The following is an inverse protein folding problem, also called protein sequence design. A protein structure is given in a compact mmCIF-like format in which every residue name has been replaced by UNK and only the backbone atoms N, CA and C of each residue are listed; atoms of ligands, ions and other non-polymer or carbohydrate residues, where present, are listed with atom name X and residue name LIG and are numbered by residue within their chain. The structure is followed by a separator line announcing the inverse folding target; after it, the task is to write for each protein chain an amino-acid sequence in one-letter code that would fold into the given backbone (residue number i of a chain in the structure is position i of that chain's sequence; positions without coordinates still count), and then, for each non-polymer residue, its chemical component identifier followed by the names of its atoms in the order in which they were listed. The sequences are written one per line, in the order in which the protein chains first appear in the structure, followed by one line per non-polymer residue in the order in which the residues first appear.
data_IF_604334134632
#
_entry.id   IF_604334134632
#
_cell.length_a   1.000
_cell.length_b   1.000
_cell.length_c   1.000
_cell.angle_alpha   90.00
_cell.angle_beta   90.00
_cell.angle_gamma   90.00
#
_symmetry.space_group_name_H-M   'P 1'
#
loop_
_entity.id
_entity.type
_entity.pdbx_description
1 polymer ?
#
# COMPACT_ATOMS: atom_id res chain seq x y z
N UNK A 1 16.90 -9.70 -4.78
CA UNK A 1 17.77 -7.99 -5.07
C UNK A 1 17.18 -6.94 -4.01
N UNK A 2 17.72 -6.50 -3.51
CA UNK A 2 17.45 -5.14 -2.54
C UNK A 2 16.55 -4.28 -3.22
N UNK A 3 15.34 -3.89 -3.30
CA UNK A 3 14.78 -2.41 -3.30
C UNK A 3 15.47 -0.86 -3.21
N UNK A 4 15.52 -0.88 -5.01
CA UNK A 4 16.37 0.72 -5.05
C UNK A 4 15.50 1.75 -5.38
N UNK A 5 15.90 3.05 -4.76
CA UNK A 5 14.78 4.57 -4.85
C UNK A 5 15.77 5.58 -5.44
N UNK A 6 15.32 6.49 -6.29
CA UNK A 6 15.66 7.03 -7.10
C UNK A 6 14.69 8.25 -6.90
N UNK A 7 15.58 9.50 -6.58
CA UNK A 7 14.47 11.39 -6.65
C UNK A 7 14.27 11.16 -8.38
N UNK A 8 13.00 11.85 -8.71
CA UNK A 8 12.83 11.96 -10.18
C UNK A 8 12.90 13.61 -9.78
N UNK A 9 12.28 14.06 -9.00
CA UNK A 9 11.58 15.79 -8.75
C UNK A 9 11.88 15.91 -7.27
N UNK A 10 12.30 17.38 -6.89
CA UNK A 10 11.94 17.61 -5.83
C UNK A 10 11.14 18.69 -6.16
N UNK A 11 9.90 19.22 -6.14
CA UNK A 11 9.57 20.68 -5.92
C UNK A 11 9.08 21.53 -4.53
N UNK A 12 8.73 22.00 -4.47
CA UNK A 12 8.03 22.86 -3.01
C UNK A 12 7.08 22.33 -2.64
N UNK A 13 6.42 21.64 -3.27
CA UNK A 13 4.85 21.14 -2.48
C UNK A 13 4.95 20.00 -2.18
N UNK A 14 5.82 19.05 -3.39
CA UNK A 14 6.02 17.32 -3.10
C UNK A 14 7.22 16.85 -3.36
N UNK A 15 7.87 15.89 -3.19
CA UNK A 15 8.75 14.95 -3.55
C UNK A 15 8.60 14.21 -4.55
N UNK A 16 8.97 13.77 -5.88
CA UNK A 16 8.60 12.32 -6.28
C UNK A 16 9.77 11.31 -6.23
N UNK A 17 9.76 10.04 -6.28
CA UNK A 17 10.08 8.77 -6.19
C UNK A 17 10.05 7.65 -7.01
N UNK A 18 11.37 7.38 -7.24
CA UNK A 18 10.86 6.23 -8.26
C UNK A 18 11.67 5.07 -7.59
N UNK A 19 11.03 3.77 -7.34
CA UNK A 19 11.63 2.33 -6.20
C UNK A 19 10.90 1.35 -6.84
N UNK A 20 11.77 1.09 -7.93
CA UNK A 20 11.91 -0.67 -8.01
C UNK A 20 12.04 -1.94 -6.98
N UNK A 21 10.76 -2.21 -6.76
CA UNK A 21 10.74 -3.74 -5.93
C UNK A 21 10.53 -4.72 -6.50
N UNK A 22 11.38 -5.62 -6.77
CA UNK A 22 11.84 -6.88 -7.48
C UNK A 22 11.44 -6.49 -8.88
N UNK A 23 11.69 -5.98 -9.61
CA UNK A 23 11.10 -5.59 -11.22
C UNK A 23 9.77 -4.84 -11.22
N UNK A 24 9.07 -4.56 -10.37
CA UNK A 24 7.96 -4.08 -10.25
C UNK A 24 8.86 -2.15 -10.09
N UNK A 25 7.85 -1.24 -10.78
CA UNK A 25 8.13 0.18 -11.06
C UNK A 25 7.03 0.68 -10.19
N UNK A 26 7.65 1.78 -8.99
CA UNK A 26 6.50 2.14 -8.01
C UNK A 26 6.72 4.14 -7.78
N UNK A 27 5.86 4.23 -8.74
CA UNK A 27 5.56 5.94 -8.26
C UNK A 27 5.03 6.70 -6.94
N UNK A 28 6.18 7.12 -6.40
CA UNK A 28 5.76 7.38 -5.06
C UNK A 28 6.27 8.69 -5.17
N UNK A 29 4.69 9.73 -4.22
CA UNK A 29 5.05 11.15 -4.18
C UNK A 29 4.67 11.13 -2.75
N UNK A 30 5.52 11.70 -1.96
CA UNK A 30 5.72 12.42 -0.51
C UNK A 30 5.31 14.05 -0.90
N UNK A 31 4.33 14.37 -0.10
CA UNK A 31 3.34 15.68 0.60
C UNK A 31 2.67 15.83 1.72
N UNK A 32 3.00 17.38 2.27
CA UNK A 32 1.98 17.79 3.04
C UNK A 32 0.54 18.42 2.18
N UNK A 33 1.10 18.66 1.05
CA UNK A 33 -0.27 19.51 0.38
C UNK A 33 -1.18 18.86 -0.40
N UNK A 34 -2.36 18.92 0.63
CA UNK A 34 -3.49 18.41 0.08
C UNK A 34 -4.06 18.21 -1.50
N UNK A 35 -3.50 19.31 -2.09
CA UNK A 35 -4.44 19.36 -3.57
C UNK A 35 -3.33 19.16 -4.40
N UNK A 36 -2.27 18.23 -3.88
CA UNK A 36 -1.33 16.97 -4.77
C UNK A 36 -2.17 15.69 -4.90
N UNK A 37 -2.45 15.58 -3.39
CA UNK A 37 -3.33 14.25 -3.48
C UNK A 37 -4.59 14.51 -4.71
N UNK A 38 -5.72 15.84 -4.06
CA UNK A 38 -6.53 15.65 -4.75
C UNK A 38 -6.18 15.86 -6.60
N UNK A 39 -5.00 16.25 -6.99
CA UNK A 39 -4.71 15.92 -8.21
C UNK A 39 -4.36 14.55 -8.38
N UNK A 40 -3.32 14.05 -7.92
CA UNK A 40 -3.21 12.34 -7.98
C UNK A 40 -4.66 11.81 -8.12
N UNK A 41 -5.81 11.66 -7.09
CA UNK A 41 -6.86 11.12 -7.11
C UNK A 41 -7.25 11.03 -8.79
N UNK A 42 -7.57 12.69 -9.09
CA UNK A 42 -8.06 12.94 -10.48
C UNK A 42 -7.59 12.73 -11.21
N UNK A 43 -6.09 12.25 -11.71
CA UNK A 43 -5.68 11.80 -12.78
C UNK A 43 -5.24 10.39 -12.66
N UNK A 44 -5.31 9.92 -11.52
CA UNK A 44 -5.70 8.56 -12.04
C UNK A 44 -7.37 7.72 -12.13
N UNK A 45 -8.48 8.65 -11.72
CA UNK A 45 -9.96 8.59 -11.98
C UNK A 45 -9.71 8.42 -13.69
N UNK A 46 -8.78 10.24 -14.17
CA UNK A 46 -9.06 10.24 -15.12
C UNK A 46 -8.45 9.41 -16.55
N UNK A 47 -7.71 8.49 -16.28
CA UNK A 47 -6.28 7.48 -17.03
C UNK A 47 -7.15 6.30 -17.05
N UNK A 48 -7.60 5.98 -15.72
CA UNK A 48 -8.57 4.61 -15.74
C UNK A 48 -9.73 4.71 -16.05
N UNK A 49 -10.27 5.97 -16.72
CA UNK A 49 -11.43 6.12 -17.49
C UNK A 49 -11.34 5.88 -19.41
N UNK A 50 -10.39 6.66 -19.30
CA UNK A 50 -9.64 6.48 -20.38
C UNK A 50 -9.28 5.28 -21.07
N UNK A 51 -8.75 4.32 -20.23
CA UNK A 51 -8.51 2.79 -20.03
C UNK A 51 -9.54 2.32 -20.43
N UNK A 52 -10.55 1.81 -20.03
CA UNK A 52 -11.80 1.14 -19.51
C UNK A 52 -11.67 0.25 -21.11
N UNK A 53 -11.16 0.66 -21.84
CA UNK A 53 -11.52 -0.51 -23.14
C UNK A 53 -10.60 -1.52 -23.27
N UNK A 54 -9.82 -1.26 -22.20
CA UNK A 54 -8.29 -2.19 -22.53
C UNK A 54 -8.41 -3.40 -20.45
N UNK A 55 -8.85 -3.22 -20.14
CA UNK A 55 -8.86 -3.98 -18.49
C UNK A 55 -9.90 -4.31 -18.10
N UNK A 56 -10.10 -5.88 -17.71
CA UNK A 56 -11.28 -6.38 -17.41
C UNK A 56 -11.61 -5.92 -15.52
N UNK A 57 -10.57 -5.61 -15.02
CA UNK A 57 -10.77 -4.85 -13.66
C UNK A 57 -11.15 -3.94 -13.51
N UNK A 58 -12.30 -3.67 -12.18
CA UNK A 58 -12.57 -2.80 -11.70
C UNK A 58 -11.31 -1.13 -11.20
N UNK A 59 -11.14 -0.41 -11.10
CA UNK A 59 -10.23 0.55 -10.60
C UNK A 59 -10.41 0.31 -8.91
N UNK A 60 -9.45 -0.29 -8.64
CA UNK A 60 -9.45 -0.36 -7.01
C UNK A 60 -7.89 0.42 -6.39
N UNK A 61 -8.24 0.98 -5.23
CA UNK A 61 -7.64 2.19 -4.37
C UNK A 61 -7.86 1.74 -3.24
N UNK A 62 -6.39 1.81 -2.33
CA UNK A 62 -6.33 1.46 -1.26
C UNK A 62 -5.76 3.05 -0.27
N UNK A 63 -6.11 2.95 1.07
CA UNK A 63 -5.81 4.07 1.58
C UNK A 63 -5.42 3.34 3.16
N UNK A 64 -4.24 3.63 3.50
CA UNK A 64 -3.51 3.37 5.39
C UNK A 64 -3.97 1.92 5.27
N UNK A 65 -3.42 1.05 4.37
CA UNK A 65 -3.60 -0.47 4.44
C UNK A 65 -2.78 -1.13 5.81
N UNK A 66 -3.49 -1.87 6.85
CA UNK A 66 -2.68 -2.35 7.98
C UNK A 66 -2.76 -3.89 7.69
N UNK A 67 -1.60 -4.40 8.32
CA UNK A 67 -1.69 -6.09 7.99
C UNK A 67 -2.25 -6.02 8.95
N UNK A 68 -2.38 -5.90 10.04
CA UNK A 68 -3.38 -6.21 11.13
C UNK A 68 -3.98 -5.47 11.74
N UNK A 69 -5.35 -5.54 11.69
CA UNK A 69 -6.65 -4.57 11.73
C UNK A 69 -6.78 -4.95 12.89
N UNK A 70 -6.92 -3.42 13.63
CA UNK A 70 -6.54 -3.19 15.51
C UNK A 70 -8.42 -2.59 15.35
N UNK A 71 -8.98 -3.00 15.93
CA UNK A 71 -10.09 -2.61 16.69
C UNK A 71 -10.30 -0.83 17.22
N UNK A 72 -8.54 -0.42 17.50
CA UNK A 72 -8.52 0.45 17.94
C UNK A 72 -8.06 1.49 17.28
N UNK A 73 -7.97 1.09 15.73
CA UNK A 73 -7.96 2.42 14.32
C UNK A 73 -8.90 2.52 13.97
N UNK A 74 -9.42 1.31 13.78
CA UNK A 74 -11.19 1.69 13.86
C UNK A 74 -12.14 2.83 14.73
N UNK A 75 -11.84 2.74 16.12
CA UNK A 75 -12.13 3.34 17.13
C UNK A 75 -11.24 4.82 16.85
N UNK A 76 -10.57 5.11 17.00
CA UNK A 76 -9.52 6.30 16.54
C UNK A 76 -9.86 7.22 15.13
N UNK A 77 -10.49 6.27 14.66
CA UNK A 77 -10.87 7.08 13.15
C UNK A 77 -12.63 7.34 13.54
N UNK A 78 -13.15 6.71 14.19
CA UNK A 78 -14.59 7.00 14.42
C UNK A 78 -14.27 8.52 15.66
N UNK A 79 -13.24 8.63 16.55
CA UNK A 79 -13.24 9.79 17.55
C UNK A 79 -12.75 10.84 16.53
N UNK A 80 -12.19 11.05 15.47
CA UNK A 80 -11.60 12.22 14.56
C UNK A 80 -12.48 13.35 14.59
N UNK A 81 -12.22 14.26 14.75
CA UNK A 81 -13.02 15.62 13.69
C UNK A 81 -13.62 15.31 12.75
N UNK A 82 -13.46 14.31 12.01
CA UNK A 82 -13.48 14.05 10.57
C UNK A 82 -14.68 12.44 10.69
N UNK A 83 -15.20 12.39 11.64
CA UNK A 83 -15.67 10.72 12.10
C UNK A 83 -16.19 10.01 11.15
N UNK A 84 -14.79 9.00 10.78
CA UNK A 84 -14.39 8.41 9.60
C UNK A 84 -15.06 7.27 10.00
N UNK A 85 -16.23 6.64 9.92
CA UNK A 85 -16.53 5.49 9.63
C UNK A 85 -15.89 4.11 8.92
N UNK A 86 -15.57 2.82 9.47
CA UNK A 86 -14.94 1.81 8.06
C UNK A 86 -16.15 1.05 7.99
N UNK A 87 -16.25 1.08 6.44
CA UNK A 87 -17.41 0.11 6.31
C UNK A 87 -17.04 -1.24 6.93
N UNK A 88 -16.22 -2.28 6.34
CA UNK A 88 -15.87 -3.22 6.98
C UNK A 88 -14.11 -3.65 6.99
N UNK A 89 -13.88 -4.10 7.92
CA UNK A 89 -13.04 -4.61 8.29
C UNK A 89 -12.09 -5.85 7.96
N UNK A 90 -11.62 -5.84 6.90
CA UNK A 90 -10.74 -6.98 6.04
C UNK A 90 -9.86 -7.60 6.70
N UNK A 91 -9.40 -8.59 7.46
CA UNK A 91 -8.19 -9.02 6.87
C UNK A 91 -7.89 -10.10 5.76
N UNK A 92 -7.08 -9.67 5.06
CA UNK A 92 -6.97 -9.92 3.55
C UNK A 92 -6.30 -11.29 3.87
N UNK A 93 -5.52 -11.51 4.82
CA UNK A 93 -4.80 -12.58 5.30
C UNK A 93 -5.61 -14.39 5.37
N UNK A 94 -6.96 -14.08 5.29
CA UNK A 94 -7.80 -14.84 5.48
C UNK A 94 -8.70 -15.14 4.23
N UNK A 95 -8.48 -14.37 3.20
CA UNK A 95 -8.40 -14.21 1.90
C UNK A 95 -7.66 -14.72 1.05
N UNK A 96 -6.09 -15.42 1.41
CA UNK A 96 -5.28 -15.66 0.44
C UNK A 96 -4.53 -16.64 1.41
N UNK A 97 -3.96 -17.70 -0.25
CA UNK A 97 -4.10 -19.23 0.44
C UNK A 97 -2.80 -19.62 -0.91
N UNK A 98 -1.92 -20.87 -0.19
CA UNK A 98 -0.70 -21.06 -0.47
C UNK A 98 -1.44 -22.12 -1.82
N UNK A 99 -0.63 -22.77 -2.62
CA UNK A 99 -0.60 -23.59 -3.28
C UNK A 99 -1.46 -24.96 -3.42
N UNK A 100 -1.41 -25.23 -1.48
CA UNK A 100 -2.90 -26.52 -1.18
C UNK A 100 -3.89 -25.61 -1.26
N UNK A 101 -4.10 -24.88 -1.27
CA UNK A 101 -5.20 -24.02 -0.44
C UNK A 101 -5.81 -23.87 0.52
N UNK A 102 -4.56 -23.81 1.49
CA UNK A 102 -4.61 -23.73 3.08
C UNK A 102 -4.79 -22.15 3.29
N UNK A 103 -5.18 -21.88 3.98
CA UNK A 103 -5.22 -20.31 4.76
C UNK A 103 -3.54 -19.74 5.38
N UNK A 104 -3.72 -18.70 5.39
CA UNK A 104 -2.21 -18.27 5.32
C UNK A 104 -2.44 -16.90 6.27
N UNK A 105 -3.76 -17.10 7.45
CA UNK A 105 -3.65 -16.08 8.35
C UNK A 105 -3.22 -16.54 9.67
N UNK A 106 -2.15 -17.60 9.53
CA UNK A 106 -0.82 -17.38 10.55
C UNK A 106 0.22 -17.45 10.05
N UNK A 107 0.77 -16.99 8.92
CA UNK A 107 1.87 -16.89 8.24
C UNK A 107 2.21 -15.35 8.94
N UNK A 108 3.55 -14.96 8.62
CA UNK A 108 4.33 -13.90 8.47
C UNK A 108 4.23 -13.25 7.23
N UNK A 109 4.95 -11.53 7.63
CA UNK A 109 4.08 -11.04 6.35
C UNK A 109 5.50 -11.22 5.21
N UNK A 110 6.46 -12.15 5.56
CA UNK A 110 7.56 -12.55 4.50
C UNK A 110 7.07 -14.24 4.17
N UNK A 111 6.38 -14.58 4.75
CA UNK A 111 5.81 -15.70 4.30
C UNK A 111 4.26 -15.45 3.54
N UNK A 112 3.65 -14.57 3.47
CA UNK A 112 2.75 -14.29 2.83
C UNK A 112 3.50 -13.98 1.58
N UNK A 113 4.24 -12.99 1.52
CA UNK A 113 4.55 -12.16 0.22
C UNK A 113 6.01 -13.38 -0.51
N UNK A 114 6.37 -14.36 0.01
CA UNK A 114 7.13 -15.73 -0.72
C UNK A 114 6.31 -16.39 -1.05
N UNK A 115 4.83 -16.89 -0.44
CA UNK A 115 4.01 -17.86 -0.64
C UNK A 115 3.38 -16.99 -2.15
N UNK A 116 2.46 -16.35 -1.80
CA UNK A 116 1.46 -15.39 -2.62
C UNK A 116 2.44 -14.51 -4.20
N UNK A 117 3.45 -14.13 -3.92
CA UNK A 117 4.35 -13.27 -4.49
C UNK A 117 5.62 -14.11 -5.63
N UNK A 118 5.64 -14.91 -5.06
CA UNK A 118 7.40 -15.77 -5.18
C UNK A 118 8.56 -14.90 -5.02
N UNK A 119 8.21 -13.71 -3.75
CA UNK A 119 9.28 -12.61 -3.61
C UNK A 119 10.52 -13.03 -2.24
N UNK A 120 11.34 -13.95 -2.61
CA UNK A 120 12.08 -14.09 -1.39
C UNK A 120 12.76 -12.76 -0.70
N UNK A 121 13.41 -12.61 0.94
CA UNK A 121 13.65 -11.62 1.38
C UNK A 121 13.46 -10.20 1.85
N UNK A 122 11.67 -9.89 1.34
CA UNK A 122 11.15 -9.43 1.28
C UNK A 122 10.56 -9.11 2.86
N UNK A 123 10.79 -8.27 3.68
CA UNK A 123 10.98 -7.65 4.93
C UNK A 123 10.76 -6.58 5.42
N UNK A 124 9.52 -6.12 6.47
CA UNK A 124 9.54 -4.43 7.46
C UNK A 124 10.03 -4.38 8.10
N UNK A 125 11.55 -3.82 8.34
CA UNK A 125 12.23 -3.25 9.38
C UNK A 125 11.70 -3.10 10.45
N UNK A 126 12.10 -3.75 11.77
CA UNK A 126 11.09 -3.63 12.59
C UNK A 126 11.96 -2.27 13.19
N UNK A 127 13.03 -1.71 13.20
CA UNK A 127 13.23 -0.21 13.67
C UNK A 127 12.64 0.87 12.33
N UNK A 128 12.70 0.75 11.63
CA UNK A 128 12.19 1.81 10.30
C UNK A 128 10.28 1.43 10.72
N UNK A 129 9.73 0.44 10.96
CA UNK A 129 8.41 0.33 11.16
C UNK A 129 7.84 0.97 12.81
N UNK A 130 9.35 1.00 13.71
CA UNK A 130 8.70 1.84 15.02
C UNK A 130 9.52 2.95 15.11
N UNK A 131 9.87 3.50 14.13
CA UNK A 131 10.54 5.07 13.36
C UNK A 131 9.52 6.60 13.37
N UNK A 132 9.78 7.78 13.74
CA UNK A 132 9.19 8.84 13.65
C UNK A 132 8.83 8.55 12.46
N UNK A 133 7.43 8.33 12.43
CA UNK A 133 6.31 8.66 10.90
C UNK A 133 5.36 9.72 11.30
N UNK A 134 5.80 10.70 11.57
CA UNK A 134 5.38 11.82 11.98
C UNK A 134 5.83 13.09 11.41
N UNK A 135 6.82 12.60 10.72
CA UNK A 135 8.43 13.81 10.15
C UNK A 135 7.57 14.23 8.62
N UNK A 136 7.82 15.63 8.49
CA UNK A 136 7.50 16.27 6.93
C UNK A 136 7.65 15.58 5.66
N UNK A 137 9.05 15.11 6.22
CA UNK A 137 10.04 14.35 5.24
C UNK A 137 10.55 12.46 5.35
N UNK A 138 10.07 11.90 5.14
CA UNK A 138 10.45 10.70 5.54
C UNK A 138 11.53 10.06 4.86
N UNK A 139 12.21 9.60 5.71
CA UNK A 139 13.89 9.06 5.04
C UNK A 139 13.79 8.11 3.77
N UNK A 140 14.61 7.60 3.00
CA UNK A 140 14.83 6.87 2.06
C UNK A 140 14.06 5.61 2.48
N UNK A 141 14.68 4.87 3.50
CA UNK A 141 14.33 3.31 4.02
C UNK A 141 12.86 3.65 4.28
N UNK A 142 12.13 4.26 5.29
CA UNK A 142 10.66 4.64 5.54
C UNK A 142 9.97 4.81 3.94
N UNK A 143 10.35 5.69 2.74
CA UNK A 143 9.61 5.67 1.90
C UNK A 143 9.72 4.04 1.28
N UNK A 144 11.13 3.28 1.00
CA UNK A 144 10.99 2.33 0.74
C UNK A 144 9.84 1.36 1.35
N UNK A 145 10.03 0.65 2.64
CA UNK A 145 9.04 0.32 3.46
C UNK A 145 7.68 0.96 3.09
N UNK A 146 7.09 2.29 3.17
CA UNK A 146 5.88 2.10 2.78
C UNK A 146 5.09 1.95 1.22
N UNK A 147 6.29 1.76 0.68
CA UNK A 147 5.85 1.33 -0.41
C UNK A 147 5.76 0.44 -0.68
N UNK A 148 6.58 -1.09 -0.07
CA UNK A 148 6.97 -1.88 -0.09
C UNK A 148 5.41 -2.56 0.41
N UNK A 149 4.85 -2.08 1.27
CA UNK A 149 3.64 -2.24 2.62
C UNK A 149 2.54 -2.12 1.26
N UNK A 150 2.09 -0.86 0.97
CA UNK A 150 1.60 -0.48 0.30
C UNK A 150 1.10 -1.26 -1.52
N UNK A 151 1.95 -1.99 -1.78
CA UNK A 151 2.18 -1.99 -3.05
C UNK A 151 2.04 -4.07 -2.80
N UNK A 152 2.23 -4.70 -1.52
CA UNK A 152 2.21 -6.11 -1.48
C UNK A 152 0.51 -5.97 -1.03
N UNK A 153 0.02 -4.99 0.04
CA UNK A 153 -1.39 -5.18 0.12
C UNK A 153 -1.87 -4.57 -1.03
N UNK A 154 -1.59 -3.96 -1.94
CA UNK A 154 -2.59 -3.59 -3.26
C UNK A 154 -2.67 -4.99 -4.20
N UNK A 155 -1.69 -5.51 -4.08
CA UNK A 155 -2.10 -7.09 -4.60
C UNK A 155 -2.30 -8.31 -4.30
N UNK A 156 -2.19 -8.35 -3.31
CA UNK A 156 -3.13 -9.36 -2.26
C UNK A 156 -4.61 -8.80 -2.63
N UNK A 157 -4.99 -7.97 -2.67
CA UNK A 157 -6.35 -7.10 -2.37
C UNK A 157 -6.70 -7.52 -4.09
N UNK A 158 -5.90 -7.42 -4.97
CA UNK A 158 -6.48 -7.59 -5.98
C UNK A 158 -6.56 -9.18 -6.37
N UNK A 159 -5.11 -9.79 -6.33
CA UNK A 159 -5.23 -11.58 -5.92
C UNK A 159 -6.51 -12.40 -5.46
N UNK A 160 -7.25 -11.75 -4.51
CA UNK A 160 -8.20 -11.99 -3.52
C UNK A 160 -9.64 -11.77 -3.63
N UNK A 161 -9.66 -10.78 -5.30
CA UNK A 161 -10.64 -9.96 -5.54
C UNK A 161 -11.49 -9.10 -4.13
N UNK A 162 -10.98 -8.61 -3.36
CA UNK A 162 -11.42 -7.96 -2.11
C UNK A 162 -12.78 -6.79 -2.18
N UNK A 163 -12.87 -6.37 -3.61
CA UNK A 163 -13.66 -5.74 -3.87
C UNK A 163 -15.08 -6.38 -3.82
N UNK A 164 -15.42 -7.62 -3.98
CA UNK A 164 -16.35 -8.85 -4.40
C UNK A 164 -16.87 -9.45 -2.96
N UNK A 165 -16.24 -9.02 -1.68
CA UNK A 165 -16.68 -9.36 -1.08
C UNK A 165 -17.52 -8.77 -0.03
#
# INVERSE_FOLDING_TARGET
MAPTIKTMGEYKSHQVYFINFFEQNLDVTQTETPSIIRRWIRDVVYRHRHRRSRSSHPLVVGVGVQWTPSCQDVRKLEITRHQLEIGELLDVRKYVADQQGRSLRGRSFEGIVEECMGLEGVKLDRKISKSDWSVDYLSKEQLVQVSVDAYVSFKLGVDARLWEV
#
